data_IF_189491946948
#
_entry.id   IF_189491946948
#
_cell.length_a   1.000
_cell.length_b   1.000
_cell.length_c   1.000
_cell.angle_alpha   90.00
_cell.angle_beta   90.00
_cell.angle_gamma   90.00
#
_symmetry.space_group_name_H-M   'P 1'
#
loop_
_entity.id
_entity.type
_entity.pdbx_description
1 polymer ?
#
# COMPACT_ATOMS: atom_id res chain seq x y z
N UNK A 1 -38.05 -35.06 3.69
CA UNK A 1 -37.24 -34.90 2.71
C UNK A 1 -36.91 -34.05 2.28
N UNK A 2 -37.82 -33.02 1.55
CA UNK A 2 -37.62 -31.83 1.33
C UNK A 2 -37.34 -30.84 1.87
N UNK A 3 -37.84 -30.75 3.11
CA UNK A 3 -37.27 -29.42 3.97
C UNK A 3 -35.62 -29.60 4.40
N UNK A 4 -35.29 -30.58 4.59
CA UNK A 4 -33.59 -31.02 4.68
C UNK A 4 -33.08 -30.53 3.85
N UNK A 5 -33.41 -31.25 2.66
CA UNK A 5 -32.87 -30.48 1.17
C UNK A 5 -32.87 -29.15 0.82
N UNK A 6 -33.93 -28.00 1.34
CA UNK A 6 -33.68 -26.48 1.28
C UNK A 6 -32.68 -26.10 1.89
N UNK A 7 -32.65 -26.93 3.74
CA UNK A 7 -31.72 -26.21 4.78
C UNK A 7 -30.29 -26.89 3.79
N UNK A 8 -30.24 -27.87 3.60
CA UNK A 8 -28.62 -27.89 2.63
C UNK A 8 -28.48 -27.14 1.77
N UNK A 9 -29.50 -26.86 1.35
CA UNK A 9 -29.21 -25.80 -0.40
C UNK A 9 -28.96 -24.42 -0.24
N UNK A 10 -29.50 -23.99 1.14
CA UNK A 10 -29.29 -22.55 1.50
C UNK A 10 -27.86 -22.55 2.37
N UNK A 11 -27.37 -23.66 3.35
CA UNK A 11 -26.04 -23.78 3.79
C UNK A 11 -25.21 -23.15 2.87
N UNK A 12 -25.36 -24.09 2.02
CA UNK A 12 -24.36 -23.78 0.60
C UNK A 12 -23.76 -23.02 -0.15
N UNK A 13 -25.42 -22.40 -0.11
CA UNK A 13 -25.18 -20.96 -0.80
C UNK A 13 -24.38 -19.95 -0.14
N UNK A 14 -24.91 -19.94 1.19
CA UNK A 14 -23.79 -19.16 2.15
C UNK A 14 -22.45 -19.68 1.83
N UNK A 15 -21.48 -20.27 1.76
CA UNK A 15 -20.62 -21.06 1.76
C UNK A 15 -19.76 -20.20 0.36
N UNK A 16 -20.54 -20.20 -0.46
CA UNK A 16 -20.49 -19.73 -1.79
C UNK A 16 -20.09 -18.00 -2.03
N UNK A 17 -20.54 -17.01 -0.83
CA UNK A 17 -20.24 -15.87 -0.59
C UNK A 17 -19.11 -15.49 -0.61
N UNK A 18 -18.03 -16.16 -0.93
CA UNK A 18 -16.64 -16.02 -0.15
C UNK A 18 -16.33 -14.66 -0.08
N UNK A 19 -16.08 -14.14 0.64
CA UNK A 19 -15.17 -12.85 1.30
C UNK A 19 -14.22 -12.70 0.66
N UNK A 20 -14.84 -11.73 -0.66
CA UNK A 20 -13.89 -10.68 -1.35
C UNK A 20 -14.17 -9.71 -0.39
N UNK A 21 -12.61 -9.01 0.11
CA UNK A 21 -12.71 -7.94 0.51
C UNK A 21 -13.01 -6.78 -0.02
N UNK A 22 -13.63 -5.76 0.50
CA UNK A 22 -14.07 -4.39 -0.66
C UNK A 22 -12.96 -3.55 -0.92
N UNK A 23 -12.69 -3.19 -2.10
CA UNK A 23 -11.86 -2.29 -2.56
C UNK A 23 -10.88 -1.30 -2.02
N UNK A 24 -12.10 -0.56 -1.56
CA UNK A 24 -12.23 1.09 -0.43
C UNK A 24 -11.36 0.90 0.38
N UNK A 25 -11.61 -0.64 1.13
CA UNK A 25 -11.18 -1.33 2.60
C UNK A 25 -9.47 -1.26 2.04
N UNK A 26 -9.22 -2.15 0.80
CA UNK A 26 -7.12 -1.94 1.10
C UNK A 26 -6.49 -0.81 0.26
N UNK A 27 -7.12 -0.10 0.06
CA UNK A 27 -7.21 1.35 -0.63
C UNK A 27 -6.93 2.21 0.90
N UNK A 28 -7.71 2.36 1.64
CA UNK A 28 -7.76 2.55 3.17
C UNK A 28 -6.66 2.27 3.85
N UNK A 29 -6.16 1.08 3.46
CA UNK A 29 -5.12 0.25 4.39
C UNK A 29 -4.07 0.84 4.24
N UNK A 30 -3.75 1.12 3.19
CA UNK A 30 -1.84 1.59 2.58
C UNK A 30 -1.98 2.64 3.27
N UNK A 31 -2.30 3.57 3.39
CA UNK A 31 -2.23 5.40 4.51
C UNK A 31 -1.57 4.94 5.78
N UNK A 32 -1.68 4.09 6.87
CA UNK A 32 -0.95 4.02 7.81
C UNK A 32 0.31 3.35 7.75
N UNK A 33 0.71 2.46 6.73
CA UNK A 33 1.88 2.02 6.31
C UNK A 33 2.95 2.66 5.71
N UNK A 34 1.80 4.11 4.95
CA UNK A 34 2.88 5.48 3.86
C UNK A 34 2.74 6.15 4.71
N UNK A 35 1.98 6.53 6.30
CA UNK A 35 2.51 7.30 7.11
C UNK A 35 3.44 7.17 8.26
N UNK A 36 3.44 5.26 8.56
CA UNK A 36 5.07 5.26 9.37
C UNK A 36 6.21 4.87 8.15
N UNK A 37 6.08 4.25 7.40
CA UNK A 37 7.61 4.51 6.65
C UNK A 37 8.18 6.20 6.22
N UNK A 38 6.65 7.19 6.13
CA UNK A 38 7.54 8.81 6.18
C UNK A 38 7.85 8.96 7.61
N UNK A 39 7.56 8.48 8.86
CA UNK A 39 8.08 9.21 10.03
C UNK A 39 9.17 7.95 9.91
N UNK A 40 9.60 7.15 9.56
CA UNK A 40 10.60 5.96 9.98
C UNK A 40 12.04 6.91 9.13
N UNK A 41 11.48 7.12 7.74
CA UNK A 41 12.50 7.85 6.88
C UNK A 41 12.84 9.26 7.71
N UNK A 42 11.83 10.06 8.21
CA UNK A 42 12.29 11.17 9.09
C UNK A 42 12.79 11.28 10.06
N UNK A 43 12.65 10.07 11.07
CA UNK A 43 13.51 9.88 12.02
C UNK A 43 14.83 9.25 11.62
N UNK A 44 14.82 8.57 11.24
CA UNK A 44 16.61 7.48 10.43
C UNK A 44 17.31 9.06 10.02
N UNK A 45 16.47 9.75 9.32
CA UNK A 45 17.65 11.06 8.75
C UNK A 45 18.32 11.67 10.10
N UNK A 46 17.16 12.55 11.00
CA UNK A 46 17.46 13.04 12.37
C UNK A 46 18.80 12.28 12.85
N UNK A 47 18.34 10.91 13.06
CA UNK A 47 19.33 10.24 13.24
C UNK A 47 20.55 9.99 12.89
N UNK A 48 20.53 10.19 11.29
CA UNK A 48 21.80 10.14 10.83
C UNK A 48 22.47 11.10 10.68
N UNK A 49 22.16 12.72 10.51
CA UNK A 49 22.62 13.41 10.20
C UNK A 49 22.45 14.60 11.58
N UNK A 50 22.18 14.00 12.84
CA UNK A 50 22.25 14.71 14.08
C UNK A 50 21.25 16.05 14.01
N UNK A 51 20.82 16.18 13.24
CA UNK A 51 19.65 17.66 12.84
C UNK A 51 18.70 17.67 12.18
N UNK A 52 17.87 18.56 11.87
CA UNK A 52 16.84 18.42 11.10
C UNK A 52 17.11 19.13 9.55
N UNK A 53 18.19 19.52 9.32
CA UNK A 53 18.46 21.01 8.80
C UNK A 53 18.49 19.86 7.09
N UNK A 54 18.34 19.14 6.56
CA UNK A 54 18.38 18.17 5.47
C UNK A 54 16.75 17.95 5.47
N UNK A 55 16.04 18.00 6.50
CA UNK A 55 14.68 17.72 5.78
C UNK A 55 13.71 19.09 5.33
N UNK A 56 12.51 18.63 4.83
CA UNK A 56 11.72 19.83 4.14
C UNK A 56 10.86 19.90 5.59
N UNK A 57 10.50 21.23 5.74
CA UNK A 57 9.77 21.26 6.89
C UNK A 57 8.20 20.54 6.74
N UNK A 58 7.92 20.45 5.64
CA UNK A 58 6.77 19.26 5.44
C UNK A 58 7.07 18.60 4.36
N UNK A 59 7.57 17.20 5.35
CA UNK A 59 8.08 15.66 4.61
C UNK A 59 6.60 15.44 4.06
N UNK A 60 6.19 14.80 2.83
CA UNK A 60 5.51 14.06 2.47
C UNK A 60 5.60 12.91 1.45
N UNK A 61 4.36 11.98 1.13
CA UNK A 61 4.13 11.29 0.15
C UNK A 61 3.40 11.36 -0.94
N UNK A 62 3.27 10.58 -2.17
CA UNK A 62 2.92 10.82 -3.03
C UNK A 62 2.46 9.36 -3.81
N UNK A 63 1.43 8.46 -3.98
CA UNK A 63 0.78 7.39 -4.60
C UNK A 63 0.84 7.90 -6.16
N UNK A 64 1.64 7.35 -6.49
CA UNK A 64 2.39 7.37 -8.13
C UNK A 64 1.23 6.39 -9.41
N UNK A 65 0.87 5.48 -8.58
CA UNK A 65 0.42 4.28 -9.20
C UNK A 65 -0.29 3.66 -8.04
N UNK A 66 -1.90 3.07 -8.21
CA UNK A 66 -2.23 2.34 -7.81
C UNK A 66 -3.45 1.50 -8.19
N UNK A 67 -3.08 -0.10 -8.06
CA UNK A 67 -3.84 -0.84 -9.31
C UNK A 67 -4.08 -2.21 -8.76
N UNK A 68 -5.97 -2.21 -8.54
CA UNK A 68 -6.12 -3.99 -8.30
C UNK A 68 -5.83 -4.69 -9.27
N UNK A 69 -5.67 -6.16 -8.85
CA UNK A 69 -5.31 -7.04 -9.39
C UNK A 69 -6.94 -7.42 -9.66
N UNK A 70 -7.09 -8.55 -10.67
CA UNK A 70 -8.15 -9.18 -11.21
C UNK A 70 -7.80 -10.63 -11.50
N UNK A 71 -9.06 -11.35 -11.18
CA UNK A 71 -9.10 -13.05 -11.97
C UNK A 71 -7.71 -13.74 -11.21
N UNK A 72 -7.34 -14.13 -12.25
CA UNK A 72 -5.90 -15.51 -11.66
C UNK A 72 -4.81 -14.48 -10.92
N UNK A 73 -4.41 -13.26 -11.50
CA UNK A 73 -3.17 -12.17 -10.79
C UNK A 73 -4.19 -12.29 -9.33
N UNK A 74 -5.03 -12.08 -8.58
CA UNK A 74 -5.41 -11.32 -7.44
C UNK A 74 -5.57 -12.79 -6.02
N UNK A 75 -4.93 -14.09 -7.11
CA UNK A 75 -5.15 -15.22 -5.96
C UNK A 75 -3.89 -15.29 -4.95
N UNK A 76 -2.76 -14.36 -4.52
CA UNK A 76 -1.58 -13.94 -4.08
C UNK A 76 -1.88 -12.23 -3.75
N UNK A 77 -1.93 -11.87 -4.68
CA UNK A 77 -1.69 -10.26 -4.21
C UNK A 77 -3.14 -9.51 -4.85
N UNK A 78 -3.70 -8.92 -4.41
CA UNK A 78 -5.19 -8.38 -4.54
C UNK A 78 -4.77 -6.83 -4.89
N UNK A 79 -3.53 -6.22 -4.95
CA UNK A 79 -3.23 -5.12 -5.35
C UNK A 79 -1.66 -4.50 -4.96
N UNK A 80 -1.40 -3.37 -6.22
CA UNK A 80 -0.14 -3.17 -5.67
C UNK A 80 0.39 -1.32 -5.96
N UNK A 81 0.95 -0.82 -5.44
CA UNK A 81 0.90 0.50 -4.92
C UNK A 81 2.64 1.13 -5.52
N UNK A 82 2.66 1.82 -6.40
CA UNK A 82 3.86 3.10 -6.35
C UNK A 82 4.08 4.41 -5.80
N UNK A 83 4.63 4.55 -4.46
CA UNK A 83 4.74 5.55 -4.00
C UNK A 83 6.19 6.07 -3.80
N UNK A 84 6.09 7.45 -4.09
CA UNK A 84 7.10 8.56 -4.17
C UNK A 84 7.14 9.49 -2.45
N UNK A 85 8.18 8.95 -1.88
CA UNK A 85 8.64 9.73 -0.35
C UNK A 85 9.84 10.85 -0.47
N UNK A 86 9.30 12.32 -0.36
CA UNK A 86 9.67 13.69 -0.34
C UNK A 86 9.96 14.13 1.03
N UNK A 87 11.47 13.87 1.62
CA UNK A 87 12.13 14.51 2.62
C UNK A 87 12.85 15.15 2.87
N UNK A 88 13.86 15.36 1.69
CA UNK A 88 14.80 16.34 1.50
C UNK A 88 14.49 17.71 0.71
N UNK A 89 14.98 18.67 1.80
CA UNK A 89 15.21 19.90 1.12
C UNK A 89 15.89 20.89 0.30
N UNK A 90 16.87 20.28 0.03
CA UNK A 90 17.82 21.03 -1.01
C UNK A 90 18.45 20.12 -2.06
N UNK A 91 18.27 18.70 -2.11
CA UNK A 91 17.73 17.67 -3.25
C UNK A 91 17.31 17.68 -3.45
N UNK A 92 17.00 17.52 -4.82
CA UNK A 92 16.04 16.63 -5.89
C UNK A 92 16.02 14.96 -5.91
N UNK A 93 15.78 14.69 -4.66
CA UNK A 93 15.79 13.28 -4.51
C UNK A 93 14.69 12.70 -3.52
N UNK A 94 14.32 11.54 -3.83
CA UNK A 94 13.15 10.63 -3.49
C UNK A 94 13.32 9.77 -3.36
N UNK A 95 12.37 8.94 -2.48
CA UNK A 95 12.68 7.45 -2.19
C UNK A 95 11.32 6.82 -2.70
N UNK A 96 11.70 6.04 -4.32
CA UNK A 96 9.91 5.16 -4.82
C UNK A 96 9.97 3.89 -3.59
N UNK A 97 9.04 3.87 -3.15
CA UNK A 97 8.97 2.52 -2.98
C UNK A 97 7.61 1.36 -3.62
N UNK A 98 7.62 0.14 -3.66
CA UNK A 98 6.62 -0.29 -3.99
C UNK A 98 5.80 -1.18 -2.90
N UNK A 99 4.26 -1.16 -2.93
CA UNK A 99 3.38 -2.47 -2.00
C UNK A 99 2.93 -2.80 -3.18
N UNK A 100 2.53 -4.23 -2.20
CA UNK A 100 2.07 -5.50 -2.88
C UNK A 100 0.71 -5.51 -1.88
N UNK A 101 -0.32 -5.76 -1.94
CA UNK A 101 -1.49 -6.30 -1.16
C UNK A 101 -1.49 -8.31 -0.68
N UNK A 102 -1.35 -8.63 0.22
CA UNK A 102 -1.12 -10.05 0.50
C UNK A 102 -2.88 -10.34 0.70
N UNK A 103 -3.31 -11.18 -0.17
CA UNK A 103 -4.77 -11.82 0.31
C UNK A 103 -5.28 -12.58 1.03
N UNK A 104 -3.93 -13.16 1.89
CA UNK A 104 -4.01 -14.25 3.04
C UNK A 104 -4.11 -13.33 4.14
N UNK A 105 -2.82 -12.80 4.28
CA UNK A 105 -2.23 -12.07 5.94
C UNK A 105 -3.54 -10.65 5.33
N UNK A 106 -4.11 -10.00 4.36
CA UNK A 106 -4.89 -8.92 4.17
C UNK A 106 -4.13 -7.75 4.67
N UNK A 107 -2.98 -7.74 4.10
CA UNK A 107 -1.95 -6.84 4.95
C UNK A 107 -0.94 -6.31 3.27
N UNK A 108 -0.53 -4.94 3.65
CA UNK A 108 0.72 -4.64 2.44
C UNK A 108 1.89 -5.10 3.16
N UNK A 109 2.37 -5.25 1.65
CA UNK A 109 4.07 -5.71 1.86
C UNK A 109 4.69 -4.76 1.04
N UNK A 110 5.75 -4.25 1.71
CA UNK A 110 7.08 -3.62 1.19
C UNK A 110 7.90 -4.58 0.43
N UNK A 111 8.16 -4.15 -0.74
CA UNK A 111 8.48 -5.44 -1.74
C UNK A 111 9.68 -5.10 -2.70
N UNK A 112 9.67 -3.29 -2.81
CA UNK A 112 10.73 -2.40 -3.38
C UNK A 112 10.98 -1.20 -2.75
N UNK A 113 12.53 -0.89 -2.63
CA UNK A 113 12.76 0.20 -2.36
C UNK A 113 13.82 1.10 -3.15
N UNK A 114 13.96 1.99 -4.01
CA UNK A 114 14.50 2.39 -5.01
C UNK A 114 15.03 3.94 -4.55
N UNK A 115 16.55 4.48 -4.28
CA UNK A 115 16.49 5.79 -4.30
C UNK A 115 16.42 6.70 -6.04
N UNK A 116 15.52 7.70 -5.80
CA UNK A 116 15.63 8.66 -7.21
C UNK A 116 15.82 9.88 -7.05
N UNK A 117 16.38 9.95 -8.36
CA UNK A 117 16.72 12.19 -8.39
C UNK A 117 15.93 12.30 -9.37
N UNK A 118 15.76 13.74 -9.12
CA UNK A 118 14.45 14.34 -9.70
C UNK A 118 13.48 14.97 -8.84
N UNK A 119 12.84 15.93 -9.37
CA UNK A 119 12.17 16.54 -8.53
C UNK A 119 10.71 15.72 -8.61
N UNK A 120 9.33 16.37 -8.15
CA UNK A 120 8.35 15.81 -7.84
C UNK A 120 7.22 15.78 -9.42
N UNK A 121 7.06 14.98 -10.21
CA UNK A 121 6.63 14.93 -11.51
C UNK A 121 5.31 14.11 -11.41
N UNK A 122 4.61 14.67 -11.70
CA UNK A 122 3.12 14.09 -12.18
C UNK A 122 3.27 13.33 -13.29
N UNK A 123 3.42 11.34 -13.20
CA UNK A 123 3.30 11.68 -14.87
C UNK A 123 2.37 11.89 -16.22
N UNK A 124 2.55 12.18 -16.91
CA UNK A 124 1.23 12.73 -17.44
C UNK A 124 0.24 11.78 -17.83
#
# INVERSE_FOLDING_TARGET
MKKLAIFFLTSLLFLVLGCSEPTDRIENKLTPYLQEDLKFMVAETIRSSGDKSALMEEPYYRVKDFRLFEGAESRIYAAYAEVDFFIYKDIAMHEKRKYRYDVHTRKWDRYLKVLKFGRDTIPD
#
